data_IF_985588011780
#
_entry.id   IF_985588011780
#
_cell.length_a   1.000
_cell.length_b   1.000
_cell.length_c   1.000
_cell.angle_alpha   90.00
_cell.angle_beta   90.00
_cell.angle_gamma   90.00
#
_symmetry.space_group_name_H-M   'P 1'
#
loop_
_entity.id
_entity.type
_entity.pdbx_description
1 polymer ?
#
# COMPACT_ATOMS: atom_id res chain seq x y z
N UNK A 1 6.56 -18.99 15.35
CA UNK A 1 5.94 -17.65 16.23
C UNK A 1 6.65 -16.83 15.20
N UNK A 2 6.28 -15.32 14.67
CA UNK A 2 6.51 -14.32 14.43
C UNK A 2 7.94 -13.31 15.44
N UNK A 3 8.95 -12.79 14.96
CA UNK A 3 9.66 -12.27 15.81
C UNK A 3 8.77 -10.61 16.32
N UNK A 4 9.02 -10.61 17.14
CA UNK A 4 8.82 -9.05 18.25
C UNK A 4 8.97 -8.19 16.90
N UNK A 5 8.13 -6.85 16.74
CA UNK A 5 8.57 -5.69 16.32
C UNK A 5 8.96 -4.71 17.44
N UNK A 6 10.28 -4.70 16.84
CA UNK A 6 10.88 -3.56 17.55
C UNK A 6 12.06 -3.30 16.63
N UNK A 7 13.34 -2.47 17.21
CA UNK A 7 14.39 -1.95 16.60
C UNK A 7 15.59 -2.66 16.05
N UNK A 8 16.03 -3.91 17.14
CA UNK A 8 16.82 -4.35 16.63
C UNK A 8 16.37 -5.54 15.78
N UNK A 9 15.57 -6.59 15.63
CA UNK A 9 14.66 -7.17 14.82
C UNK A 9 14.43 -6.74 13.63
N UNK A 10 14.09 -5.55 13.39
CA UNK A 10 14.17 -4.81 11.92
C UNK A 10 15.46 -4.92 11.52
N UNK A 11 16.59 -4.11 12.11
CA UNK A 11 17.77 -4.28 11.32
C UNK A 11 18.22 -5.66 11.01
N UNK A 12 18.27 -6.36 12.48
CA UNK A 12 18.44 -8.00 11.66
C UNK A 12 17.92 -8.29 10.09
N UNK A 13 16.81 -8.03 10.55
CA UNK A 13 15.92 -9.03 8.78
C UNK A 13 16.87 -8.04 7.56
N UNK A 14 16.66 -6.12 7.62
CA UNK A 14 17.37 -5.48 6.55
C UNK A 14 18.93 -5.64 6.38
N UNK A 15 19.56 -6.21 7.22
CA UNK A 15 21.06 -6.35 7.20
C UNK A 15 21.37 -7.47 7.31
N UNK A 16 20.89 -8.48 7.34
CA UNK A 16 21.75 -10.36 7.97
C UNK A 16 20.02 -11.17 7.40
N UNK A 17 19.02 -10.83 7.42
CA UNK A 17 17.74 -11.86 6.56
C UNK A 17 17.34 -11.58 5.82
N UNK A 18 17.55 -10.23 4.14
CA UNK A 18 17.28 -10.10 3.30
C UNK A 18 15.87 -11.39 2.95
N UNK A 19 15.13 -11.35 2.95
CA UNK A 19 13.66 -11.93 2.03
C UNK A 19 12.68 -11.18 1.34
N UNK A 20 12.30 -11.56 0.55
CA UNK A 20 10.95 -11.02 -0.15
C UNK A 20 10.18 -10.18 0.54
N UNK A 21 9.75 -11.15 1.96
CA UNK A 21 9.19 -9.97 2.90
C UNK A 21 9.12 -10.81 4.49
N UNK A 22 8.77 -10.11 5.40
CA UNK A 22 8.95 -10.91 6.53
C UNK A 22 7.69 -9.82 7.35
N UNK A 23 6.94 -10.85 8.01
CA UNK A 23 5.86 -10.83 9.07
C UNK A 23 6.41 -10.47 10.48
N UNK A 24 5.91 -9.35 11.31
CA UNK A 24 6.32 -8.96 12.72
C UNK A 24 4.79 -9.04 13.64
N UNK A 25 5.29 -9.36 14.98
CA UNK A 25 3.89 -9.28 15.73
C UNK A 25 4.42 -7.62 16.30
N UNK A 26 3.21 -6.98 16.46
CA UNK A 26 3.13 -5.27 16.67
C UNK A 26 3.08 -5.76 18.35
N UNK A 27 3.57 -5.11 19.47
CA UNK A 27 3.51 -5.47 20.58
C UNK A 27 2.87 -4.58 21.28
N UNK A 28 1.14 -4.15 21.01
CA UNK A 28 0.49 -3.64 21.17
C UNK A 28 -0.21 -3.50 22.88
N UNK A 29 -0.37 -2.57 23.83
CA UNK A 29 -0.90 -2.07 24.86
C UNK A 29 -2.58 -3.24 24.68
N UNK A 30 -3.22 -3.18 25.44
CA UNK A 30 -4.60 -3.47 25.96
C UNK A 30 -5.32 -2.54 25.24
N UNK A 31 -5.08 -1.19 25.48
CA UNK A 31 -5.35 0.40 25.72
C UNK A 31 -5.50 0.37 23.90
N UNK A 32 -4.61 0.13 23.60
CA UNK A 32 -4.15 0.61 22.07
C UNK A 32 -4.74 -0.53 21.15
N UNK A 33 -4.58 -1.63 21.48
CA UNK A 33 -5.70 -2.57 20.57
C UNK A 33 -7.34 -2.15 20.62
N UNK A 34 -7.87 -2.19 21.60
CA UNK A 34 -9.27 -1.59 22.11
C UNK A 34 -9.62 -0.47 21.04
N UNK A 35 -8.94 0.25 20.81
CA UNK A 35 -9.11 1.47 20.39
C UNK A 35 -8.95 1.25 18.76
N UNK A 36 -7.79 0.02 18.46
CA UNK A 36 -7.65 -0.18 17.07
C UNK A 36 -8.74 -1.05 17.08
N UNK A 37 -9.52 -1.95 17.55
CA UNK A 37 -10.74 -2.52 17.35
C UNK A 37 -11.94 -1.81 17.66
N UNK A 38 -12.49 -0.74 18.03
CA UNK A 38 -13.52 0.44 18.02
C UNK A 38 -13.26 1.19 16.78
N UNK A 39 -12.11 1.59 16.59
CA UNK A 39 -11.75 2.54 15.30
C UNK A 39 -12.90 2.92 14.20
N UNK A 40 -13.04 3.71 14.43
CA UNK A 40 -14.96 3.63 13.05
C UNK A 40 -14.13 4.28 11.96
N UNK A 41 -13.92 3.79 10.09
CA UNK A 41 -13.41 3.88 9.37
C UNK A 41 -14.93 3.83 8.73
N UNK A 42 -15.49 5.13 8.54
CA UNK A 42 -16.29 5.45 7.44
C UNK A 42 -16.43 6.64 6.07
N UNK A 43 -15.45 6.30 6.18
CA UNK A 43 -15.29 7.64 4.65
C UNK A 43 -13.88 7.44 4.01
N UNK A 44 -13.75 7.00 2.60
CA UNK A 44 -12.51 6.70 1.67
C UNK A 44 -12.05 8.09 1.75
N UNK A 45 -10.70 8.11 2.38
CA UNK A 45 -9.36 9.10 2.45
C UNK A 45 -8.30 8.34 2.67
N UNK A 46 -7.56 9.41 1.40
CA UNK A 46 -6.18 9.08 1.64
C UNK A 46 -4.99 9.92 2.13
N UNK A 47 -4.39 10.03 3.43
CA UNK A 47 -3.38 10.94 4.12
C UNK A 47 -2.02 10.69 3.39
N UNK A 48 -0.82 11.76 3.01
CA UNK A 48 -0.17 11.57 2.32
C UNK A 48 1.17 12.38 3.16
N UNK A 49 2.39 11.85 3.82
CA UNK A 49 3.31 12.92 4.27
C UNK A 49 4.66 12.29 3.67
N UNK A 50 5.62 13.06 3.96
CA UNK A 50 6.91 13.06 3.61
C UNK A 50 7.79 13.41 4.41
N UNK A 51 7.52 13.55 5.67
CA UNK A 51 8.83 13.33 6.89
C UNK A 51 9.55 14.67 6.63
N UNK A 52 8.70 16.13 6.19
CA UNK A 52 9.17 16.85 6.24
C UNK A 52 8.28 18.01 7.46
N UNK A 53 7.43 17.76 7.72
CA UNK A 53 6.08 18.88 8.64
C UNK A 53 5.73 17.79 9.92
N UNK A 54 6.45 16.72 10.36
CA UNK A 54 6.54 16.24 11.78
C UNK A 54 4.62 15.81 11.58
N UNK A 55 4.32 15.14 10.67
CA UNK A 55 3.00 14.45 10.21
C UNK A 55 1.73 15.50 10.40
N UNK A 56 2.24 16.87 10.12
CA UNK A 56 0.99 17.65 10.13
C UNK A 56 -0.37 17.23 9.25
N UNK A 57 -1.32 17.62 9.99
CA UNK A 57 -2.68 17.26 9.01
C UNK A 57 -3.23 15.96 9.43
N UNK A 58 -2.61 14.83 10.42
CA UNK A 58 -2.75 13.71 10.94
C UNK A 58 -3.75 13.74 11.52
N UNK A 59 -4.10 14.43 12.58
CA UNK A 59 -5.15 14.88 13.59
C UNK A 59 -6.54 15.12 12.42
N UNK A 60 -6.83 16.08 12.08
CA UNK A 60 -7.26 16.31 10.95
C UNK A 60 -8.15 14.89 10.02
N UNK A 61 -7.00 14.48 9.34
CA UNK A 61 -7.39 13.41 8.56
C UNK A 61 -8.02 12.27 9.34
N UNK A 62 -7.48 12.08 11.11
CA UNK A 62 -8.33 10.95 11.32
C UNK A 62 -9.89 11.40 12.09
N UNK A 63 -10.02 12.66 12.26
CA UNK A 63 -11.53 13.09 12.42
C UNK A 63 -12.15 12.76 11.32
N UNK A 64 -12.00 13.48 10.02
CA UNK A 64 -12.84 13.32 8.65
C UNK A 64 -13.02 12.06 8.16
N UNK A 65 -12.28 10.51 8.81
CA UNK A 65 -12.20 9.03 8.27
C UNK A 65 -13.64 8.15 9.25
N UNK A 66 -13.80 8.88 10.31
CA UNK A 66 -14.84 8.53 10.88
C UNK A 66 -15.39 9.20 12.69
N UNK A 67 -16.69 8.97 12.54
CA UNK A 67 -16.69 9.46 13.84
C UNK A 67 -16.21 8.75 15.23
N UNK A 68 -14.94 9.09 15.49
CA UNK A 68 -14.17 8.42 16.51
C UNK A 68 -14.34 9.72 17.56
N UNK A 69 -14.07 9.38 19.03
CA UNK A 69 -13.67 9.82 19.86
C UNK A 69 -12.80 10.79 20.02
N UNK A 70 -12.41 12.16 20.91
CA UNK A 70 -11.02 12.68 20.68
C UNK A 70 -10.05 11.56 21.59
N UNK A 71 -10.38 10.89 22.49
CA UNK A 71 -9.33 9.78 22.68
C UNK A 71 -8.75 8.20 21.91
N UNK A 72 -9.63 8.24 20.98
CA UNK A 72 -9.37 6.92 20.15
C UNK A 72 -8.45 8.20 18.69
N UNK A 73 -8.88 8.77 18.49
CA UNK A 73 -8.02 9.75 17.74
C UNK A 73 -6.42 10.08 18.07
N UNK A 74 -6.09 9.94 19.42
CA UNK A 74 -5.25 10.82 20.42
C UNK A 74 -4.32 9.44 20.80
N UNK A 75 -5.05 8.20 20.54
CA UNK A 75 -4.16 7.14 20.55
C UNK A 75 -3.83 6.29 19.90
N UNK A 76 -4.99 6.87 18.18
CA UNK A 76 -4.14 6.45 16.91
C UNK A 76 -3.63 6.92 16.33
N UNK A 77 -3.20 8.43 16.61
CA UNK A 77 -2.16 9.45 16.04
C UNK A 77 -0.96 8.67 16.53
N UNK A 78 -1.31 8.51 18.42
CA UNK A 78 0.05 8.47 18.87
C UNK A 78 0.83 7.23 18.38
N UNK A 79 0.22 6.26 18.15
CA UNK A 79 0.28 4.83 17.63
C UNK A 79 1.22 4.49 16.25
N UNK A 80 0.56 5.91 15.33
CA UNK A 80 1.00 5.79 13.90
C UNK A 80 2.44 6.89 14.47
N UNK A 81 2.26 8.02 14.96
CA UNK A 81 3.72 8.17 15.15
C UNK A 81 5.19 7.54 15.72
N UNK A 82 4.41 6.23 16.71
CA UNK A 82 5.32 5.30 17.35
C UNK A 82 5.78 4.37 16.43
N UNK A 83 5.23 4.02 15.27
CA UNK A 83 5.62 3.34 14.41
C UNK A 83 6.68 3.65 13.33
N UNK A 84 6.30 4.96 13.04
CA UNK A 84 6.69 5.66 11.96
C UNK A 84 8.34 6.53 12.96
N UNK A 85 8.63 6.62 14.32
CA UNK A 85 9.68 6.23 14.57
C UNK A 85 10.59 5.69 14.45
N UNK A 86 9.75 4.41 15.42
CA UNK A 86 10.16 3.33 15.14
C UNK A 86 10.68 2.49 13.73
N UNK A 87 10.08 2.56 12.89
CA UNK A 87 10.18 2.29 11.21
C UNK A 87 12.26 3.28 11.07
N UNK A 88 11.76 4.35 11.20
CA UNK A 88 12.83 5.50 10.41
C UNK A 88 13.85 5.39 11.31
N UNK A 89 13.93 4.46 13.05
CA UNK A 89 15.15 4.32 13.79
C UNK A 89 15.92 3.38 13.15
N UNK A 90 15.22 2.52 12.84
CA UNK A 90 15.51 1.34 12.36
C UNK A 90 16.28 1.09 11.02
N UNK A 91 16.38 1.86 10.27
CA UNK A 91 16.59 1.72 9.15
C UNK A 91 18.10 2.58 8.95
N UNK A 92 19.24 2.53 7.63
CA UNK A 92 20.30 3.72 7.86
C UNK A 92 20.19 5.08 7.90
N UNK A 93 20.73 5.69 8.05
CA UNK A 93 21.00 6.91 8.28
C UNK A 93 21.31 7.52 7.14
N UNK A 94 20.79 7.36 6.25
CA UNK A 94 21.15 7.84 4.82
C UNK A 94 19.44 8.24 4.74
N UNK A 95 18.71 7.72 5.35
CA UNK A 95 17.48 7.88 5.24
C UNK A 95 16.90 8.55 6.18
N UNK A 96 17.10 9.84 6.15
CA UNK A 96 16.23 10.89 7.25
C UNK A 96 14.78 11.13 6.52
N UNK A 97 13.80 10.68 5.80
CA UNK A 97 13.00 11.12 5.57
C UNK A 97 11.93 9.52 4.97
N UNK A 98 10.73 10.01 4.99
CA UNK A 98 9.92 8.95 4.78
C UNK A 98 8.95 9.69 3.39
N UNK A 99 8.14 8.69 3.10
CA UNK A 99 7.07 8.42 2.46
C UNK A 99 5.59 7.63 3.05
N UNK A 100 5.16 7.97 3.91
CA UNK A 100 4.36 7.55 4.33
C UNK A 100 2.93 7.98 4.05
N UNK A 101 1.68 6.68 3.83
CA UNK A 101 0.45 6.99 3.57
C UNK A 101 -0.25 6.30 4.24
N UNK A 102 -1.47 6.85 4.23
CA UNK A 102 -2.43 5.82 5.40
C UNK A 102 -3.91 6.00 4.41
N UNK A 103 -4.46 4.80 3.96
CA UNK A 103 -5.60 4.67 3.33
C UNK A 103 -6.59 4.59 4.22
N UNK A 104 -7.61 5.16 4.29
CA UNK A 104 -9.07 4.18 4.44
C UNK A 104 -10.11 4.01 3.73
N UNK A 105 -10.78 2.82 3.79
CA UNK A 105 -11.31 1.92 2.32
C UNK A 105 -12.25 1.44 3.12
N UNK A 106 -13.51 1.89 1.90
CA UNK A 106 -14.65 1.15 2.91
C UNK A 106 -15.06 -0.48 2.21
N UNK A 107 -15.80 -1.14 2.73
CA UNK A 107 -16.20 -2.37 1.69
C UNK A 107 -16.71 -2.00 0.22
N UNK A 108 -16.10 -2.83 -0.31
CA UNK A 108 -16.32 -3.02 -2.04
C UNK A 108 -15.82 -4.72 -2.62
N UNK A 109 -16.40 -5.07 -3.54
CA UNK A 109 -16.29 -5.97 -4.16
C UNK A 109 -14.84 -5.97 -4.96
N UNK A 110 -14.14 -4.65 -5.58
CA UNK A 110 -13.20 -4.80 -6.17
C UNK A 110 -11.60 -5.90 -6.06
N UNK A 111 -11.57 -6.11 -4.68
CA UNK A 111 -10.77 -6.84 -4.61
C UNK A 111 -10.83 -8.49 -4.32
N UNK A 112 -12.36 -8.56 -4.49
CA UNK A 112 -12.54 -10.11 -4.66
C UNK A 112 -11.95 -11.04 -5.36
N UNK A 113 -11.36 -10.60 -7.03
CA UNK A 113 -10.31 -10.77 -7.78
C UNK A 113 -8.93 -10.14 -7.16
N UNK A 114 -7.89 -11.08 -6.64
CA UNK A 114 -6.65 -10.43 -6.11
C UNK A 114 -5.91 -9.74 -7.43
N UNK A 115 -5.40 -9.19 -7.06
CA UNK A 115 -4.69 -7.96 -7.59
C UNK A 115 -2.95 -7.72 -7.00
N UNK A 116 -2.73 -9.24 -7.33
CA UNK A 116 -1.48 -9.96 -7.15
C UNK A 116 -0.21 -8.20 -7.93
N UNK A 117 0.71 -7.93 -7.27
CA UNK A 117 1.22 -6.81 -8.02
C UNK A 117 2.72 -6.89 -7.06
N UNK A 118 3.74 -5.97 -7.48
CA UNK A 118 4.87 -5.74 -6.92
C UNK A 118 4.98 -3.86 -6.76
N UNK A 119 5.36 -3.13 -5.78
CA UNK A 119 5.30 -1.83 -5.82
C UNK A 119 6.74 -1.40 -6.99
N UNK A 120 6.24 -1.63 -8.36
CA UNK A 120 7.39 -0.98 -9.15
C UNK A 120 7.56 0.58 -9.25
N UNK A 121 8.50 1.26 -9.04
CA UNK A 121 8.97 3.16 -9.41
C UNK A 121 8.38 3.54 -8.37
N UNK A 122 8.41 3.21 -7.01
CA UNK A 122 7.58 3.65 -5.61
C UNK A 122 7.59 5.03 -5.59
N UNK A 123 9.17 6.01 -5.89
CA UNK A 123 9.73 6.74 -5.54
C UNK A 123 9.13 8.18 -7.08
N UNK A 124 9.44 7.20 -8.27
CA UNK A 124 9.31 8.07 -9.71
C UNK A 124 10.43 9.05 -9.55
N UNK A 125 11.57 8.79 -8.89
CA UNK A 125 13.19 9.37 -9.00
C UNK A 125 13.74 8.89 -10.17
N UNK A 126 14.17 9.18 -11.51
CA UNK A 126 15.15 8.71 -12.58
C UNK A 126 16.01 7.84 -11.72
N UNK A 127 16.79 8.08 -10.71
CA UNK A 127 17.86 7.62 -10.57
C UNK A 127 17.72 6.47 -9.00
N UNK A 128 16.34 6.12 -9.30
CA UNK A 128 16.06 5.25 -8.34
C UNK A 128 16.60 3.86 -8.72
N UNK A 129 16.61 3.56 -10.06
CA UNK A 129 17.13 2.21 -10.57
C UNK A 129 18.58 2.06 -9.76
N UNK A 130 19.30 2.49 -9.27
CA UNK A 130 20.87 2.36 -8.75
C UNK A 130 20.36 1.94 -6.93
N UNK A 131 19.17 1.93 -6.34
CA UNK A 131 18.60 1.47 -5.23
C UNK A 131 18.27 0.38 -5.43
N UNK A 132 18.87 -0.57 -4.44
CA UNK A 132 19.23 -2.01 -4.28
C UNK A 132 18.20 -2.13 -3.14
N UNK A 133 17.82 -1.29 -2.16
CA UNK A 133 17.12 -1.42 -1.10
C UNK A 133 15.82 -1.01 -0.52
N UNK A 134 15.19 -0.80 -1.64
CA UNK A 134 13.78 -0.07 -1.15
C UNK A 134 12.67 -0.69 -0.57
N UNK A 135 13.19 -1.17 0.67
CA UNK A 135 12.08 -1.30 1.73
C UNK A 135 10.71 -0.60 2.27
N UNK A 136 10.01 -1.37 2.41
CA UNK A 136 8.41 -0.75 2.36
C UNK A 136 7.63 -1.72 3.92
N UNK A 137 7.67 -0.70 5.05
CA UNK A 137 6.60 -1.19 6.25
C UNK A 137 5.44 -1.02 5.92
N UNK A 138 4.66 -1.91 5.83
CA UNK A 138 3.46 -1.62 5.89
C UNK A 138 2.27 -2.74 7.11
N UNK A 139 1.51 -2.28 7.49
CA UNK A 139 0.14 -2.62 8.75
C UNK A 139 -0.77 -2.54 8.28
N UNK A 140 -1.98 -3.10 8.74
CA UNK A 140 -3.41 -2.47 9.04
C UNK A 140 -3.65 -2.23 10.15
N UNK A 141 -4.33 -1.14 10.46
CA UNK A 141 -4.46 -0.70 11.85
C UNK A 141 -6.08 -1.35 12.30
N UNK A 142 -6.41 -1.05 11.40
CA UNK A 142 -8.19 -1.46 11.60
C UNK A 142 -8.65 -2.64 9.76
N UNK A 143 -9.72 -3.62 9.75
CA UNK A 143 -9.71 -4.49 8.66
C UNK A 143 -8.45 -5.70 8.67
N UNK A 144 -8.46 -5.92 7.35
CA UNK A 144 -8.06 -7.39 6.65
C UNK A 144 -6.11 -6.74 6.30
N UNK A 145 -5.34 -7.54 6.81
CA UNK A 145 -4.05 -7.62 6.48
C UNK A 145 -3.62 -7.50 5.37
N UNK A 146 -2.90 -7.03 4.78
CA UNK A 146 -2.11 -7.69 3.39
C UNK A 146 -1.65 -8.92 3.19
N UNK A 147 -2.04 -9.61 1.97
CA UNK A 147 -1.65 -10.52 1.78
C UNK A 147 -0.36 -10.70 0.90
N UNK A 148 0.51 -11.57 0.84
CA UNK A 148 2.03 -11.96 0.27
C UNK A 148 2.04 -13.11 -0.47
N UNK A 149 2.32 -13.38 -1.36
CA UNK A 149 3.01 -14.69 -1.83
C UNK A 149 4.47 -14.73 -1.57
N UNK A 150 4.60 -16.19 -0.86
CA UNK A 150 5.68 -16.53 -1.01
C UNK A 150 6.32 -17.50 -2.17
N UNK A 151 7.43 -17.03 -2.89
CA UNK A 151 7.37 -17.60 -4.22
C UNK A 151 8.85 -17.89 -4.35
N UNK A 152 9.64 -18.27 -4.90
CA UNK A 152 10.87 -18.93 -5.84
C UNK A 152 11.22 -17.61 -6.04
N UNK A 153 12.81 -17.78 -6.20
CA UNK A 153 13.60 -16.47 -7.16
C UNK A 153 12.65 -16.66 -8.88
N UNK A 154 12.62 -17.90 -9.02
CA UNK A 154 12.48 -18.20 -10.60
C UNK A 154 10.75 -17.58 -10.63
N UNK A 155 10.20 -18.21 -9.86
CA UNK A 155 8.84 -17.76 -9.88
C UNK A 155 8.31 -16.25 -9.86
N UNK A 156 8.82 -15.50 -9.23
CA UNK A 156 8.94 -13.92 -9.10
C UNK A 156 9.41 -13.27 -10.39
N UNK A 157 10.45 -13.92 -11.26
CA UNK A 157 11.20 -13.48 -12.71
C UNK A 157 10.16 -14.11 -13.71
N UNK A 158 9.73 -15.04 -13.83
CA UNK A 158 8.61 -15.12 -14.43
C UNK A 158 7.21 -14.37 -14.03
N UNK A 159 6.58 -14.23 -12.84
CA UNK A 159 5.63 -13.57 -12.77
C UNK A 159 5.80 -11.45 -13.51
N UNK A 160 7.30 -10.84 -12.58
CA UNK A 160 7.40 -10.06 -12.94
C UNK A 160 7.76 -9.81 -15.12
N UNK A 161 8.27 -10.50 -15.81
CA UNK A 161 7.95 -10.65 -16.84
C UNK A 161 6.44 -10.31 -17.65
N UNK A 162 5.44 -10.90 -17.31
CA UNK A 162 4.09 -11.48 -17.28
C UNK A 162 3.90 -9.75 -17.16
N UNK A 163 3.97 -9.42 -15.69
CA UNK A 163 3.56 -7.94 -15.17
C UNK A 163 3.83 -6.76 -16.24
N UNK A 164 5.44 -6.58 -16.44
CA UNK A 164 5.89 -5.76 -17.26
C UNK A 164 5.50 -6.23 -18.75
N UNK A 165 5.52 -7.33 -18.99
CA UNK A 165 4.58 -7.23 -20.78
C UNK A 165 3.39 -6.23 -20.50
N UNK A 166 2.04 -7.13 -20.12
CA UNK A 166 0.81 -6.43 -19.73
C UNK A 166 0.92 -4.72 -19.31
N UNK A 167 1.87 -4.55 -18.40
CA UNK A 167 2.04 -2.87 -18.21
C UNK A 167 1.95 -2.13 -19.48
N UNK A 168 3.01 -2.73 -20.14
CA UNK A 168 3.73 -1.88 -21.61
C UNK A 168 2.17 -1.89 -21.88
N UNK A 169 1.37 -3.06 -22.79
CA UNK A 169 0.71 -2.94 -23.52
C UNK A 169 -0.52 -1.94 -23.31
N UNK A 170 -0.74 -2.18 -21.54
CA UNK A 170 -1.73 -1.23 -20.87
C UNK A 170 -1.76 0.31 -21.20
N UNK A 171 0.14 1.13 -21.14
CA UNK A 171 0.65 2.19 -21.64
C UNK A 171 0.66 2.48 -23.16
N UNK A 172 0.55 1.63 -23.54
CA UNK A 172 0.54 2.03 -25.28
C UNK A 172 -1.00 2.08 -25.50
N UNK A 173 -1.84 1.00 -25.12
CA UNK A 173 -3.39 1.40 -25.45
C UNK A 173 -4.09 2.42 -24.59
N UNK A 174 -3.32 3.56 -23.45
CA UNK A 174 -3.39 4.68 -23.05
C UNK A 174 -3.13 5.94 -23.83
N UNK A 175 -2.32 5.84 -24.26
CA UNK A 175 -1.55 6.63 -25.02
C UNK A 175 -2.40 6.74 -26.62
N UNK A 176 -2.81 5.77 -26.95
CA UNK A 176 -3.84 5.78 -28.13
C UNK A 176 -5.27 6.23 -28.10
N UNK A 177 -5.80 5.79 -26.89
CA UNK A 177 -7.16 6.53 -26.70
C UNK A 177 -7.17 7.53 -25.32
N UNK A 178 -7.71 8.73 -25.93
CA UNK A 178 -8.25 9.61 -24.48
C UNK A 178 -9.05 9.01 -23.84
N UNK A 179 -9.55 7.69 -24.14
CA UNK A 179 -10.92 7.13 -22.79
C UNK A 179 -10.25 6.32 -22.17
N UNK A 180 -10.59 7.00 -20.88
CA UNK A 180 -9.89 6.09 -20.07
C UNK A 180 -10.72 5.27 -19.12
N UNK A 181 -11.67 4.59 -20.32
CA UNK A 181 -12.98 4.16 -19.21
C UNK A 181 -14.52 3.25 -20.47
N UNK A 182 -13.54 2.48 -21.43
CA UNK A 182 -14.40 1.93 -21.86
C UNK A 182 -14.32 0.30 -21.59
N UNK A 183 -15.32 -0.60 -21.51
CA UNK A 183 -15.64 -1.36 -21.04
C UNK A 183 -14.36 -2.43 -21.44
N UNK A 184 -14.00 -1.90 -22.25
CA UNK A 184 -12.75 -2.74 -22.49
C UNK A 184 -11.50 -2.79 -21.83
N UNK A 185 -11.24 -1.71 -21.48
CA UNK A 185 -10.29 -1.25 -20.26
C UNK A 185 -10.29 -2.34 -19.01
N UNK A 186 -11.40 -2.48 -18.64
CA UNK A 186 -11.90 -3.08 -17.12
C UNK A 186 -11.82 -4.45 -17.32
N UNK A 187 -12.33 -4.71 -18.44
CA UNK A 187 -11.99 -6.53 -18.86
C UNK A 187 -10.82 -6.84 -19.21
N UNK A 188 -9.81 -6.12 -19.68
CA UNK A 188 -8.45 -6.34 -19.71
C UNK A 188 -8.18 -6.62 -18.42
N UNK A 189 -8.01 -5.46 -17.51
CA UNK A 189 -7.71 -5.69 -16.13
C UNK A 189 -8.31 -6.52 -15.65
N UNK A 190 -9.19 -7.74 -15.92
CA UNK A 190 -10.12 -8.25 -15.11
C UNK A 190 -9.40 -9.77 -15.76
N UNK A 191 -9.18 -10.08 -17.05
CA UNK A 191 -8.23 -10.94 -17.70
C UNK A 191 -6.84 -11.32 -17.26
N UNK A 192 -6.06 -9.64 -16.93
CA UNK A 192 -4.79 -9.54 -16.66
C UNK A 192 -4.79 -10.54 -14.75
N UNK A 193 -5.82 -9.98 -13.99
CA UNK A 193 -5.86 -10.53 -12.54
C UNK A 193 -6.01 -11.94 -12.80
N UNK A 194 -7.15 -12.53 -13.48
CA UNK A 194 -6.90 -13.91 -13.69
C UNK A 194 -6.05 -14.31 -14.38
N UNK A 195 -5.08 -14.10 -14.81
CA UNK A 195 -3.62 -14.41 -15.76
C UNK A 195 -2.73 -14.51 -14.69
N UNK A 196 -2.82 -13.49 -13.78
CA UNK A 196 -1.74 -13.39 -12.71
C UNK A 196 -1.94 -14.73 -11.36
N UNK A 197 -3.29 -14.14 -11.36
CA UNK A 197 -4.10 -15.08 -10.00
C UNK A 197 -3.28 -16.79 -10.04
N UNK A 198 -3.75 -17.32 -12.19
CA UNK A 198 -3.11 -18.55 -12.14
C UNK A 198 -1.59 -18.59 -12.09
N UNK A 199 -1.08 -18.36 -12.09
CA UNK A 199 0.76 -18.07 -12.37
C UNK A 199 1.03 -17.56 -11.29
N UNK A 200 -0.03 -17.32 -10.15
CA UNK A 200 0.64 -16.68 -8.22
C UNK A 200 0.66 -18.47 -7.24
N UNK A 201 1.57 -19.01 -8.15
CA UNK A 201 1.48 -20.53 -7.85
C UNK A 201 2.47 -21.15 -6.05
N UNK A 202 2.51 -19.88 -5.67
CA UNK A 202 2.90 -19.30 -4.25
C UNK A 202 2.29 -19.83 -3.29
N UNK A 203 3.15 -19.95 -1.60
CA UNK A 203 1.96 -20.12 -0.41
C UNK A 203 1.26 -18.50 -0.36
N UNK A 204 0.39 -18.39 -0.01
CA UNK A 204 -0.55 -17.26 0.33
C UNK A 204 -0.36 -16.81 1.37
N UNK A 205 0.53 -16.07 2.36
CA UNK A 205 0.87 -15.59 3.98
C UNK A 205 0.67 -14.38 4.26
N UNK A 206 -0.49 -13.78 5.13
CA UNK A 206 -1.14 -12.93 5.66
C UNK A 206 -0.82 -12.32 6.82
N UNK A 207 -0.29 -11.35 6.28
CA UNK A 207 0.12 -9.87 7.64
C UNK A 207 -1.46 -9.79 8.56
N UNK A 208 -1.60 -10.81 9.56
CA UNK A 208 -3.11 -10.52 10.25
C UNK A 208 -2.95 -9.02 11.24
N UNK A 209 -4.20 -8.73 11.85
CA UNK A 209 -4.25 -7.85 12.43
C UNK A 209 -3.05 -7.99 13.59
N UNK A 210 -2.68 -6.46 14.41
CA UNK A 210 -1.57 -6.33 15.11
C UNK A 210 -0.18 -7.03 14.63
N UNK A 211 -0.27 -7.21 13.04
CA UNK A 211 1.08 -7.59 12.41
C UNK A 211 1.45 -6.24 11.70
N UNK A 212 2.73 -6.30 11.07
CA UNK A 212 3.50 -5.81 10.20
C UNK A 212 4.27 -6.51 9.45
N UNK A 213 4.55 -6.36 7.94
CA UNK A 213 5.26 -6.63 7.16
C UNK A 213 6.17 -5.61 6.72
N UNK A 214 7.82 -6.19 6.42
CA UNK A 214 8.60 -5.65 6.15
C UNK A 214 8.92 -6.15 4.60
N UNK A 215 8.46 -5.66 3.47
CA UNK A 215 9.00 -5.92 2.33
C UNK A 215 9.80 -5.05 1.12
N UNK A 216 10.47 -5.91 0.59
CA UNK A 216 11.23 -4.87 -0.48
C UNK A 216 10.42 -4.92 -1.53
N UNK A 217 10.34 -3.59 -2.00
CA UNK A 217 9.10 -3.06 -2.91
C UNK A 217 9.86 -2.78 -4.18
N UNK A 218 11.14 -2.90 -4.20
CA UNK A 218 11.60 -2.68 -5.62
C UNK A 218 13.03 -3.48 -5.32
N UNK A 219 13.55 -4.14 -6.79
CA UNK A 219 14.87 -4.76 -6.67
C UNK A 219 15.09 -4.93 -8.44
N UNK A 220 16.08 -4.47 -8.43
CA UNK A 220 17.01 -4.38 -10.07
C UNK A 220 16.45 -5.88 -10.92
N UNK A 221 16.42 -6.98 -10.49
CA UNK A 221 16.29 -7.70 -10.85
C UNK A 221 14.99 -8.71 -10.72
N UNK A 222 14.18 -8.23 -9.74
CA UNK A 222 12.58 -8.57 -9.08
C UNK A 222 13.44 -10.12 -8.47
N UNK A 223 14.37 -10.39 -8.42
CA UNK A 223 14.56 -11.89 -7.73
C UNK A 223 14.17 -11.35 -6.11
N UNK A 224 14.12 -10.49 -5.23
CA UNK A 224 13.28 -9.94 -3.94
C UNK A 224 12.27 -9.32 -3.95
N UNK A 225 11.79 -8.98 -4.56
CA UNK A 225 10.47 -8.11 -4.60
C UNK A 225 9.66 -8.94 -3.88
N UNK A 226 8.71 -8.45 -3.17
CA UNK A 226 7.42 -8.46 -2.09
C UNK A 226 6.41 -8.81 -3.67
N UNK A 227 5.59 -9.71 -3.95
CA UNK A 227 4.72 -10.03 -4.55
C UNK A 227 3.29 -9.74 -3.61
N UNK A 228 2.65 -8.73 -3.09
CA UNK A 228 1.32 -8.71 -2.29
C UNK A 228 0.21 -8.24 -3.44
N UNK A 229 -1.13 -8.79 -2.50
CA UNK A 229 -1.98 -7.80 -2.76
C UNK A 229 -2.90 -7.16 -1.71
N UNK A 230 -3.97 -6.86 -1.54
CA UNK A 230 -4.89 -5.92 -1.11
C UNK A 230 -5.61 -7.37 -0.80
N UNK A 231 -6.44 -7.74 0.54
CA UNK A 231 -7.36 -9.01 0.58
C UNK A 231 -8.46 -8.77 0.26
N UNK A 232 -9.73 -9.27 -0.37
CA UNK A 232 -10.98 -9.00 -0.43
C UNK A 232 -11.31 -8.37 1.47
N UNK A 233 -12.42 -7.41 1.10
CA UNK A 233 -12.94 -6.90 2.06
C UNK A 233 -14.21 -6.75 2.58
N UNK A 234 -14.75 -6.89 3.27
CA UNK A 234 -16.60 -6.63 3.90
C UNK A 234 -16.65 -5.81 4.64
N UNK A 235 -15.38 -5.49 5.15
CA UNK A 235 -15.34 -4.71 6.76
C UNK A 235 -14.45 -3.03 5.97
N UNK A 236 -14.83 -2.39 6.79
CA UNK A 236 -13.80 -0.98 6.62
C UNK A 236 -11.99 -1.39 6.91
N UNK A 237 -11.22 -1.01 6.10
CA UNK A 237 -10.15 -0.86 6.35
C UNK A 237 -9.22 0.52 6.63
N UNK A 238 -8.29 0.50 7.42
CA UNK A 238 -7.35 1.29 7.70
C UNK A 238 -6.04 1.19 7.67
N UNK A 239 -5.61 1.22 6.34
CA UNK A 239 -4.16 0.82 5.92
C UNK A 239 -3.08 1.91 6.31
N UNK A 240 -1.87 2.05 7.22
CA UNK A 240 -0.41 2.35 7.31
C UNK A 240 0.75 2.11 6.07
N UNK A 241 1.15 2.52 5.39
CA UNK A 241 2.80 2.22 5.02
C UNK A 241 3.89 3.22 5.21
N UNK A 242 4.87 2.85 5.10
CA UNK A 242 5.76 3.65 5.36
C UNK A 242 7.31 3.43 4.10
N UNK A 243 7.83 4.21 4.15
CA UNK A 243 9.07 3.81 3.14
C UNK A 243 10.13 4.75 3.28
N UNK A 244 11.14 4.15 4.14
CA UNK A 244 12.36 5.15 4.50
C UNK A 244 12.84 6.20 3.44
N UNK A 245 12.99 7.04 3.16
CA UNK A 245 13.81 7.69 1.56
C UNK A 245 14.53 8.93 2.41
N UNK A 246 15.57 9.47 1.43
CA UNK A 246 16.42 10.58 1.33
C UNK A 246 15.54 11.49 0.98
N UNK A 247 15.68 13.14 2.08
CA UNK A 247 15.28 14.10 1.46
C UNK A 247 14.86 14.38 -0.27
N UNK A 248 15.40 14.13 -1.14
CA UNK A 248 15.71 14.10 -2.12
C UNK A 248 14.16 13.56 -2.94
N UNK A 249 14.58 12.66 -2.45
CA UNK A 249 13.24 11.17 -2.85
C UNK A 249 12.39 11.90 -2.59
N UNK A 250 11.82 12.22 -1.11
CA UNK A 250 10.31 12.92 -0.33
C UNK A 250 10.20 14.18 -0.95
N UNK A 251 11.33 15.12 -1.69
CA UNK A 251 10.66 16.38 -2.62
C UNK A 251 10.14 15.79 -3.47
N UNK A 252 10.96 14.65 -4.10
CA UNK A 252 10.70 14.48 -5.50
C UNK A 252 8.92 13.79 -5.36
N UNK A 253 8.58 12.91 -4.70
CA UNK A 253 7.64 12.56 -4.55
C UNK A 253 6.39 13.72 -4.22
N UNK A 254 6.87 14.56 -3.52
CA UNK A 254 5.79 15.43 -2.95
C UNK A 254 5.52 16.56 -4.07
N UNK A 255 6.22 16.47 -4.95
CA UNK A 255 6.06 17.67 -6.51
C UNK A 255 5.30 16.28 -7.19
N UNK A 256 5.17 15.04 -7.55
CA UNK A 256 4.64 14.50 -8.54
C UNK A 256 3.12 14.45 -7.79
N UNK A 257 3.07 14.29 -6.72
CA UNK A 257 1.49 13.74 -6.00
C UNK A 257 1.09 15.48 -6.15
N UNK A 258 1.50 16.62 -6.03
CA UNK A 258 0.99 17.75 -6.26
C UNK A 258 0.47 18.12 -7.99
N UNK A 259 1.40 17.89 -8.49
CA UNK A 259 1.08 17.75 -10.27
C UNK A 259 -0.27 17.09 -10.34
N UNK A 260 -0.11 15.68 -9.87
CA UNK A 260 -1.33 15.10 -10.33
C UNK A 260 -2.70 15.65 -9.64
N UNK A 261 -2.56 16.24 -8.35
CA UNK A 261 -3.61 16.83 -7.44
C UNK A 261 -3.76 18.87 -8.51
N UNK A 262 -2.85 19.05 -9.36
CA UNK A 262 -2.99 19.96 -9.79
C UNK A 262 -3.05 20.53 -11.15
N UNK A 263 -2.56 19.36 -11.65
CA UNK A 263 -2.52 18.91 -13.56
C UNK A 263 -4.08 18.56 -14.10
N UNK A 264 -5.12 19.09 -13.85
CA UNK A 264 -6.32 18.42 -14.67
C UNK A 264 -6.82 16.82 -14.18
N UNK A 265 -5.41 16.02 -14.12
CA UNK A 265 -6.12 14.80 -13.65
C UNK A 265 -6.28 14.74 -12.22
N UNK A 266 -7.87 15.14 -11.67
CA UNK A 266 -8.72 15.33 -11.00
C UNK A 266 -9.33 13.84 -10.65
N UNK A 267 -8.41 13.08 -10.05
CA UNK A 267 -8.91 12.13 -9.36
C UNK A 267 -9.61 11.11 -10.06
N UNK A 268 -8.92 10.62 -11.22
CA UNK A 268 -9.41 9.79 -12.48
C UNK A 268 -10.00 8.23 -11.57
N UNK A 269 -9.26 7.86 -9.92
CA UNK A 269 -9.97 6.77 -9.17
C UNK A 269 -11.22 7.46 -8.78
N UNK A 270 -11.65 8.50 -7.91
CA UNK A 270 -12.53 9.12 -7.68
C UNK A 270 -13.74 9.38 -8.69
N UNK A 271 -13.46 9.39 -9.73
CA UNK A 271 -14.30 10.03 -10.78
C UNK A 271 -14.85 8.11 -11.38
N UNK A 272 -13.71 7.77 -11.38
CA UNK A 272 -13.98 6.07 -11.34
C UNK A 272 -14.83 5.31 -10.86
N UNK A 273 -14.39 5.38 -9.29
CA UNK A 273 -15.60 5.37 -8.02
C UNK A 273 -17.13 5.71 -8.38
N UNK A 274 -16.64 6.84 -8.66
CA UNK A 274 -18.31 7.40 -8.83
C UNK A 274 -18.95 7.00 -10.17
N UNK A 275 -18.65 6.87 -11.10
CA UNK A 275 -18.97 6.32 -12.63
C UNK A 275 -19.58 4.96 -12.19
N UNK A 276 -18.41 3.98 -11.80
CA UNK A 276 -19.25 3.01 -11.35
C UNK A 276 -20.11 2.74 -10.08
N UNK A 277 -20.34 3.54 -9.50
CA UNK A 277 -21.19 3.39 -8.59
C UNK A 277 -22.48 4.09 -9.13
N UNK A 278 -22.63 5.58 -9.80
CA UNK A 278 -24.05 5.20 -11.13
C UNK A 278 -24.32 4.19 -11.48
N UNK A 279 -23.46 3.73 -12.27
CA UNK A 279 -23.45 2.26 -13.24
C UNK A 279 -24.34 0.83 -12.26
N UNK A 280 -23.67 0.74 -11.45
CA UNK A 280 -24.41 -0.25 -10.26
C UNK A 280 -25.45 0.25 -9.80
N UNK A 281 -25.85 1.27 -9.49
CA UNK A 281 -27.14 1.90 -9.40
C UNK A 281 -28.29 1.79 -10.53
N UNK A 282 -27.40 2.25 -11.64
CA UNK A 282 -28.58 2.16 -12.57
C UNK A 282 -28.77 0.80 -13.06
N UNK A 283 -27.72 -0.46 -13.15
CA UNK A 283 -28.07 -1.84 -13.11
C UNK A 283 -28.87 -2.53 -11.97
N UNK A 284 -28.93 -1.75 -11.25
CA UNK A 284 -30.03 -1.96 -10.31
C UNK A 284 -31.35 -1.94 -10.18
N UNK A 285 -31.63 -1.08 -11.15
CA UNK A 285 -33.08 -0.45 -11.36
C UNK A 285 -33.76 -0.88 -12.53
N UNK A 286 -32.55 -1.66 -13.57
CA UNK A 286 -33.05 -2.70 -14.64
C UNK A 286 -33.49 -3.93 -14.88
N UNK A 287 -33.09 -4.74 -13.55
CA UNK A 287 -33.38 -6.02 -13.23
C UNK A 287 -33.58 -6.10 -11.34
#
# INVERSE_FOLDING_TARGET
MNQILNEKNIRNYLENEPSQFKIFDIPYDKKTKKCLDNFKVERYNTYNNYGIDNLSGLNKFLNEIGSNTEEDINIMEKTIRDLTKLVMSSYNRKYTNYWLTIRSTLPNNNFDLKRWHCDLNFLEVKDINKRTDLNKFVTVLQGPGTFFLKTTSKERKLFYSMYGEESEKSKTRLKKDNSYLDDSSINDDIKFRKALTKKATGKIVQAKKYQAAIFMSFDTDFSMCGIHTEPPFNVPRLFLSIAPCTKKEAEARRKYDKKSMTGGNIDYYSKYIKYKLKYLALKKQIF
#
